data_IF_623437618883
#
_entry.id   IF_623437618883
#
_cell.length_a   1.000
_cell.length_b   1.000
_cell.length_c   1.000
_cell.angle_alpha   90.00
_cell.angle_beta   90.00
_cell.angle_gamma   90.00
#
_symmetry.space_group_name_H-M   'P 1'
#
loop_
_entity.id
_entity.type
_entity.pdbx_description
1 polymer ?
#
# COMPACT_ATOMS: atom_id res chain seq x y z
N UNK A 1 7.07 11.68 19.15
CA UNK A 1 7.26 12.43 19.06
C UNK A 1 7.31 13.55 20.20
N UNK A 2 8.53 13.36 20.55
CA UNK A 2 8.81 14.84 21.62
C UNK A 2 8.06 15.99 21.20
N UNK A 3 7.71 16.59 21.96
CA UNK A 3 6.94 17.59 22.03
C UNK A 3 7.13 19.06 21.30
N UNK A 4 8.02 18.79 21.63
CA UNK A 4 8.80 20.37 20.98
C UNK A 4 8.55 20.58 19.74
N UNK A 5 9.11 18.50 19.25
CA UNK A 5 9.08 18.59 17.02
C UNK A 5 7.45 18.74 16.94
N UNK A 6 6.54 18.30 17.60
CA UNK A 6 5.02 18.38 17.34
C UNK A 6 4.75 20.05 16.71
N UNK A 7 5.30 20.75 17.79
CA UNK A 7 4.90 22.07 18.31
C UNK A 7 5.43 22.70 16.74
N UNK A 8 6.96 22.28 16.76
CA UNK A 8 7.29 23.01 15.46
C UNK A 8 6.89 22.36 13.63
N UNK A 9 5.99 21.47 13.93
CA UNK A 9 5.61 20.70 12.73
C UNK A 9 3.90 21.44 12.93
N UNK A 10 3.61 21.47 13.33
CA UNK A 10 2.24 22.57 13.62
C UNK A 10 2.54 24.06 12.90
N UNK A 11 3.37 24.51 13.85
CA UNK A 11 3.70 25.99 13.38
C UNK A 11 4.57 26.04 11.77
N UNK A 12 5.21 24.94 11.29
CA UNK A 12 5.61 24.89 9.39
C UNK A 12 4.26 25.53 8.87
N UNK A 13 2.86 23.82 9.57
CA UNK A 13 1.77 23.39 8.59
C UNK A 13 1.24 25.17 8.67
N UNK A 14 1.07 25.27 9.55
CA UNK A 14 0.28 26.67 9.78
C UNK A 14 0.77 27.68 8.95
N UNK A 15 1.85 27.73 8.36
CA UNK A 15 2.91 29.06 7.96
C UNK A 15 2.65 28.96 6.21
N UNK A 16 2.82 27.76 5.90
CA UNK A 16 2.44 27.07 4.56
C UNK A 16 0.83 27.36 4.67
N UNK A 17 0.04 27.20 5.28
CA UNK A 17 -1.05 27.12 5.22
C UNK A 17 -2.15 28.71 4.91
N UNK A 18 -0.96 29.72 6.05
CA UNK A 18 -1.10 31.24 5.37
C UNK A 18 -0.58 31.64 4.36
N UNK A 19 0.20 30.75 3.62
CA UNK A 19 0.74 31.54 2.14
C UNK A 19 -0.18 31.31 1.32
N UNK A 20 -1.00 30.56 0.90
CA UNK A 20 -2.17 30.26 0.20
C UNK A 20 -3.47 31.80 0.85
N UNK A 21 -4.00 31.96 -0.83
CA UNK A 21 -5.07 33.38 -0.61
C UNK A 21 -6.08 32.80 0.21
N UNK A 22 -7.17 33.84 0.64
CA UNK A 22 -7.91 34.00 1.91
C UNK A 22 -9.18 33.20 1.69
N UNK A 23 -9.05 32.05 0.67
CA UNK A 23 -10.22 31.83 0.11
C UNK A 23 -10.25 30.44 -0.71
N UNK A 24 -9.01 30.36 -0.32
CA UNK A 24 -8.56 28.60 -0.69
C UNK A 24 -9.56 27.54 -0.50
N UNK A 25 -9.63 26.79 -1.59
CA UNK A 25 -10.30 25.33 -1.46
C UNK A 25 -9.84 24.66 -0.37
N UNK A 26 -10.67 23.46 0.55
CA UNK A 26 -10.18 22.38 0.60
C UNK A 26 -9.42 21.62 0.26
N UNK A 27 -9.17 21.42 -1.05
CA UNK A 27 -8.41 20.75 -2.32
C UNK A 27 -7.16 21.24 -2.00
N UNK A 28 -6.77 22.80 -2.08
CA UNK A 28 -5.51 23.55 -2.39
C UNK A 28 -5.16 23.42 -0.53
N UNK A 29 -5.82 23.45 0.34
CA UNK A 29 -5.19 23.43 1.51
C UNK A 29 -4.52 21.62 1.72
N UNK A 30 -5.40 20.86 0.96
CA UNK A 30 -4.95 19.79 1.53
C UNK A 30 -3.87 19.32 0.57
N UNK A 31 -3.70 19.71 -0.74
CA UNK A 31 -2.35 19.49 -1.71
C UNK A 31 -1.37 20.49 -1.28
N UNK A 32 -1.43 21.68 -0.27
CA UNK A 32 -0.35 22.44 0.20
C UNK A 32 0.13 21.37 1.67
N UNK A 33 -0.40 20.93 1.90
CA UNK A 33 -0.19 20.02 2.95
C UNK A 33 0.73 18.22 2.66
N UNK A 34 0.13 17.67 1.72
CA UNK A 34 0.19 16.95 1.35
C UNK A 34 2.22 17.15 0.61
N UNK A 35 2.32 18.22 -0.08
CA UNK A 35 3.42 18.64 -1.02
C UNK A 35 4.41 19.23 0.55
N UNK A 36 4.01 20.18 1.08
CA UNK A 36 5.05 20.27 2.49
C UNK A 36 5.24 18.71 3.41
N UNK A 37 4.82 18.00 3.32
CA UNK A 37 4.70 16.77 3.90
C UNK A 37 5.62 15.86 3.24
N UNK A 38 5.59 15.88 2.00
CA UNK A 38 6.52 15.21 1.04
C UNK A 38 7.88 15.70 1.00
N UNK A 39 8.12 17.23 0.99
CA UNK A 39 9.43 17.74 1.09
C UNK A 39 9.72 17.37 2.46
N UNK A 40 9.43 17.78 3.69
CA UNK A 40 9.89 17.75 5.05
C UNK A 40 10.38 15.99 4.80
N UNK A 41 9.77 15.14 4.35
CA UNK A 41 10.08 13.84 3.80
C UNK A 41 11.22 13.47 3.67
N UNK A 42 11.41 14.50 2.58
CA UNK A 42 12.71 14.39 1.94
C UNK A 42 13.66 14.90 2.37
N UNK A 43 14.04 16.06 3.14
CA UNK A 43 14.73 16.66 4.35
C UNK A 43 15.43 15.49 5.60
N UNK A 44 14.14 15.11 5.91
CA UNK A 44 14.37 14.02 7.10
C UNK A 44 15.38 12.96 6.68
N UNK A 45 14.76 12.13 5.52
CA UNK A 45 15.42 11.74 4.45
C UNK A 45 17.10 11.33 4.60
N UNK A 46 17.27 12.95 3.75
CA UNK A 46 18.64 13.54 3.41
C UNK A 46 19.22 13.71 5.02
N UNK A 47 19.06 13.92 6.10
CA UNK A 47 19.65 14.07 7.22
C UNK A 47 19.80 12.34 7.81
N UNK A 48 19.31 11.48 7.29
CA UNK A 48 18.91 10.45 8.18
C UNK A 48 20.35 9.56 7.56
N UNK A 49 20.94 9.68 5.57
CA UNK A 49 21.65 9.58 5.00
C UNK A 49 22.90 10.55 4.95
N UNK A 50 22.71 11.03 5.78
CA UNK A 50 24.31 12.14 6.09
C UNK A 50 25.99 11.10 6.98
N UNK A 51 25.90 9.73 6.32
CA UNK A 51 27.10 9.44 5.75
C UNK A 51 27.06 8.75 4.91
N UNK A 52 28.41 8.87 3.87
CA UNK A 52 28.31 8.36 2.81
C UNK A 52 28.00 8.67 1.34
N UNK A 53 28.53 9.33 0.40
CA UNK A 53 28.50 9.63 -0.78
C UNK A 53 28.44 8.22 -1.73
N UNK A 54 27.10 7.87 -2.21
CA UNK A 54 27.03 6.88 -3.30
C UNK A 54 26.12 7.54 -4.73
N UNK A 55 26.69 6.86 -5.46
CA UNK A 55 26.57 7.01 -7.27
C UNK A 55 24.76 7.35 -7.45
N UNK A 56 25.13 8.06 -8.57
CA UNK A 56 24.04 9.12 -9.28
C UNK A 56 22.49 7.93 -10.23
N UNK A 57 22.67 6.60 -9.74
CA UNK A 57 21.86 5.45 -10.41
C UNK A 57 21.03 4.98 -9.21
N UNK A 58 21.53 5.12 -8.08
CA UNK A 58 20.44 4.96 -6.47
C UNK A 58 19.08 5.98 -6.68
N UNK A 59 19.70 7.05 -6.84
CA UNK A 59 18.46 8.18 -6.81
C UNK A 59 17.01 7.94 -7.94
N UNK A 60 17.78 7.21 -9.00
CA UNK A 60 16.34 6.76 -10.22
C UNK A 60 15.49 5.98 -9.42
N UNK A 61 16.47 4.34 -8.97
CA UNK A 61 15.60 3.41 -8.14
C UNK A 61 14.60 4.26 -6.81
N UNK A 62 15.37 5.33 -5.95
CA UNK A 62 14.06 5.46 -5.21
C UNK A 62 13.09 6.47 -5.50
N UNK A 63 13.33 6.79 -6.76
CA UNK A 63 12.31 7.96 -6.91
C UNK A 63 10.77 7.40 -7.90
N UNK A 64 11.35 6.10 -8.54
CA UNK A 64 10.18 4.68 -8.37
C UNK A 64 9.84 4.16 -7.35
N UNK A 65 10.63 4.34 -6.23
CA UNK A 65 9.56 3.60 -4.77
C UNK A 65 8.71 4.34 -4.24
N UNK A 66 8.97 6.16 -4.25
CA UNK A 66 8.88 6.84 -3.99
C UNK A 66 7.46 7.33 -4.53
N UNK A 67 6.82 6.67 -5.35
CA UNK A 67 5.28 6.85 -6.03
C UNK A 67 4.52 5.55 -5.55
N UNK A 68 4.75 4.66 -4.87
CA UNK A 68 4.28 3.66 -4.59
C UNK A 68 3.80 3.58 -2.66
N UNK A 69 4.26 4.92 -2.31
CA UNK A 69 3.51 4.49 -0.50
C UNK A 69 1.87 4.24 -0.79
N UNK A 70 2.07 3.08 0.00
CA UNK A 70 0.51 2.49 0.13
C UNK A 70 0.07 3.62 1.86
N UNK A 71 -1.12 3.68 1.40
CA UNK A 71 -1.80 4.70 2.79
C UNK A 71 -2.16 3.96 3.79
N UNK A 72 -2.02 4.72 4.94
CA UNK A 72 -2.28 4.11 6.05
C UNK A 72 -1.59 4.02 6.95
N UNK A 73 -1.31 2.70 7.88
CA UNK A 73 0.11 2.19 8.31
C UNK A 73 1.51 1.80 8.02
N UNK A 74 2.07 1.99 8.41
CA UNK A 74 3.41 1.19 7.89
C UNK A 74 3.21 -0.46 8.06
N UNK A 75 3.35 -1.51 7.15
CA UNK A 75 3.29 -2.60 6.93
C UNK A 75 4.66 -3.76 8.23
N UNK A 76 4.11 -4.13 8.82
CA UNK A 76 4.68 -5.24 9.49
C UNK A 76 5.75 -5.88 8.61
N UNK A 77 6.94 -6.17 9.19
CA UNK A 77 8.12 -6.82 7.87
C UNK A 77 7.93 -8.21 8.27
N UNK A 78 6.86 -9.09 8.76
CA UNK A 78 6.38 -10.01 9.10
C UNK A 78 5.11 -10.62 7.80
N UNK A 79 4.57 -9.40 7.23
CA UNK A 79 3.35 -9.43 6.56
C UNK A 79 4.27 -9.10 5.00
N UNK A 80 5.45 -9.37 4.95
CA UNK A 80 6.15 -9.39 3.55
C UNK A 80 5.45 -9.03 2.07
N UNK A 81 5.27 -7.67 2.14
CA UNK A 81 4.07 -7.11 1.84
C UNK A 81 5.25 -7.21 0.35
N UNK A 82 4.51 -6.95 -0.39
CA UNK A 82 4.47 -6.71 -2.54
C UNK A 82 3.58 -5.70 -2.85
N UNK A 83 4.36 -4.96 -3.40
CA UNK A 83 3.21 -4.32 -4.43
C UNK A 83 3.24 -4.64 -5.89
N UNK A 84 2.13 -4.36 -6.25
CA UNK A 84 1.88 -5.05 -7.87
C UNK A 84 1.48 -6.42 -7.51
N UNK A 85 1.14 -7.16 -6.91
CA UNK A 85 1.39 -8.60 -6.38
C UNK A 85 -0.04 -9.28 -6.31
N UNK A 86 -0.37 -10.16 -6.79
CA UNK A 86 -1.55 -10.82 -6.58
C UNK A 86 -1.37 -12.22 -6.38
N UNK A 87 -1.95 -12.69 -4.98
CA UNK A 87 -0.88 -14.23 -4.76
C UNK A 87 -2.55 -15.33 -4.97
N UNK A 88 -2.43 -15.98 -5.72
CA UNK A 88 -3.51 -17.48 -5.65
C UNK A 88 -3.43 -18.09 -4.30
N UNK A 89 -4.54 -18.71 -3.89
CA UNK A 89 -5.33 -19.52 -2.82
C UNK A 89 -6.22 -19.73 -2.13
N UNK A 90 -6.75 -20.15 -1.67
CA UNK A 90 -8.19 -20.41 -1.30
C UNK A 90 -9.07 -19.47 -0.25
N UNK A 91 -9.65 -18.77 -0.58
CA UNK A 91 -10.36 -17.89 0.29
C UNK A 91 -11.00 -18.42 1.90
N UNK A 92 -9.75 -17.82 2.73
CA UNK A 92 -10.38 -18.61 4.38
C UNK A 92 -11.60 -17.24 4.45
N UNK A 93 -11.43 -15.59 3.65
CA UNK A 93 -12.25 -14.81 4.21
C UNK A 93 -12.50 -14.10 2.52
N UNK A 94 -13.52 -14.01 2.50
CA UNK A 94 -13.87 -13.64 1.15
C UNK A 94 -13.78 -11.89 1.64
N UNK A 95 -13.03 -11.15 0.12
CA UNK A 95 -12.99 -9.54 0.27
C UNK A 95 -13.82 -8.82 -0.17
N UNK A 96 -14.60 -9.52 -1.00
CA UNK A 96 -16.12 -8.80 -1.15
C UNK A 96 -16.88 -8.00 -0.49
N UNK A 97 -16.90 -9.15 1.04
CA UNK A 97 -17.63 -8.86 1.96
C UNK A 97 -16.64 -8.22 3.23
N UNK A 98 -15.24 -8.45 2.70
CA UNK A 98 -14.05 -7.84 4.16
C UNK A 98 -13.43 -6.80 3.78
N UNK A 99 -13.72 -6.20 4.04
CA UNK A 99 -13.04 -4.72 3.69
C UNK A 99 -11.95 -4.36 4.91
N UNK A 100 -10.61 -3.44 4.63
CA UNK A 100 -9.83 -3.08 5.58
C UNK A 100 -9.35 -1.69 5.49
N UNK A 101 -8.82 -1.00 6.12
CA UNK A 101 -8.74 0.89 5.99
C UNK A 101 -7.28 0.90 5.48
N UNK A 102 -6.66 -0.13 5.74
CA UNK A 102 -5.09 -0.05 5.34
C UNK A 102 -4.35 -1.73 4.45
N UNK A 103 -3.66 -2.08 4.04
CA UNK A 103 -2.93 -3.11 3.69
C UNK A 103 -2.21 -3.61 4.59
N UNK A 104 -1.35 -2.76 5.86
CA UNK A 104 -1.56 -2.97 7.09
C UNK A 104 -2.51 -3.40 7.87
N UNK A 105 -3.68 -3.33 8.21
CA UNK A 105 -5.23 -3.92 8.76
C UNK A 105 -5.59 -4.99 8.25
N UNK A 106 -5.52 -5.35 6.84
CA UNK A 106 -5.17 -6.11 6.05
C UNK A 106 -4.67 -7.50 6.70
N UNK A 107 -3.17 -7.74 6.41
CA UNK A 107 -2.09 -8.53 7.12
C UNK A 107 -2.60 -8.91 8.55
N UNK A 108 -2.68 -7.71 9.22
CA UNK A 108 -3.56 -8.13 10.68
C UNK A 108 -4.35 -9.11 10.53
N UNK A 109 -5.06 -8.93 9.70
CA UNK A 109 -6.27 -9.77 10.14
C UNK A 109 -6.28 -11.02 9.60
N UNK A 110 -5.45 -11.17 8.25
CA UNK A 110 -4.77 -12.61 8.07
C UNK A 110 -3.64 -13.14 9.35
N UNK A 111 -2.98 -12.59 9.75
CA UNK A 111 -2.18 -13.08 10.91
C UNK A 111 -3.00 -13.17 12.07
N UNK A 112 -4.33 -12.49 12.74
CA UNK A 112 -5.32 -12.97 13.88
C UNK A 112 -5.95 -14.20 13.02
N UNK A 113 -6.24 -14.55 12.11
CA UNK A 113 -7.33 -15.54 11.37
C UNK A 113 -6.55 -16.89 11.84
N UNK A 114 -5.20 -16.62 11.41
CA UNK A 114 -4.34 -17.81 10.84
C UNK A 114 -3.88 -18.16 12.88
N UNK A 115 -3.86 -17.39 13.87
CA UNK A 115 -3.87 -17.11 15.08
C UNK A 115 -5.13 -18.19 15.71
N UNK A 116 -6.31 -17.80 14.99
CA UNK A 116 -7.44 -18.34 16.01
C UNK A 116 -8.12 -19.34 15.16
N UNK A 117 -7.42 -19.77 14.25
CA UNK A 117 -8.01 -20.71 13.28
C UNK A 117 -8.70 -21.92 14.35
N UNK A 118 -9.50 -22.99 14.03
CA UNK A 118 -9.77 -24.24 14.74
C UNK A 118 -8.73 -25.19 14.05
N UNK A 119 -9.22 -26.26 14.78
CA UNK A 119 -8.59 -27.52 14.55
C UNK A 119 -9.23 -28.29 13.67
N UNK A 120 -8.21 -28.77 12.01
CA UNK A 120 -9.02 -28.65 11.12
C UNK A 120 -9.51 -27.45 9.78
N UNK A 121 -9.26 -26.43 10.22
CA UNK A 121 -9.25 -25.15 9.80
C UNK A 121 -8.14 -24.68 8.88
N UNK A 122 -8.38 -24.22 7.48
CA UNK A 122 -7.41 -23.69 7.05
C UNK A 122 -7.18 -22.44 7.69
N UNK A 123 -5.21 -21.86 7.87
CA UNK A 123 -5.03 -21.14 8.50
C UNK A 123 -4.64 -20.19 7.58
N UNK A 124 -5.01 -18.81 7.30
CA UNK A 124 -4.78 -17.23 6.45
C UNK A 124 -3.06 -17.86 6.40
N UNK A 125 -2.54 -17.73 5.34
CA UNK A 125 -1.37 -17.34 5.12
C UNK A 125 -1.05 -16.52 4.23
N UNK A 126 -1.73 -16.02 3.18
CA UNK A 126 -1.74 -14.73 1.97
C UNK A 126 -3.10 -13.95 2.37
N UNK A 127 -2.10 -12.40 2.40
CA UNK A 127 -3.25 -11.09 2.43
C UNK A 127 -3.11 -10.66 0.84
N UNK A 128 -4.68 -10.20 0.81
CA UNK A 128 -4.65 -10.03 -0.51
C UNK A 128 -5.43 -8.05 -0.54
N UNK A 129 -4.68 -7.09 -0.66
CA UNK A 129 -5.48 -6.10 -0.43
C UNK A 129 -5.70 -5.03 -1.79
N UNK A 130 -6.80 -4.37 -1.84
CA UNK A 130 -6.93 -3.19 -2.93
C UNK A 130 -6.81 -2.01 -2.37
N UNK A 131 -5.30 -1.43 -2.84
CA UNK A 131 -5.36 0.02 -2.24
C UNK A 131 -6.40 1.17 -3.55
N UNK A 132 -6.60 1.01 -4.28
CA UNK A 132 -7.10 2.03 -5.42
C UNK A 132 -8.11 1.99 -4.82
N UNK A 133 -8.48 3.50 -5.22
CA UNK A 133 -10.26 3.92 -4.75
C UNK A 133 -11.01 3.54 -6.08
N UNK A 134 -10.50 3.24 -6.94
CA UNK A 134 -11.35 3.02 -8.22
C UNK A 134 -11.86 1.31 -8.65
N UNK A 135 -11.33 0.70 -7.54
CA UNK A 135 -11.23 -0.96 -7.39
C UNK A 135 -9.98 -1.62 -8.07
N UNK A 136 -9.74 -2.69 -8.00
CA UNK A 136 -8.86 -3.69 -8.54
C UNK A 136 -9.45 -4.47 -9.24
N UNK A 137 -8.52 -4.47 -10.35
CA UNK A 137 -8.65 -5.76 -11.70
C UNK A 137 -8.30 -6.81 -11.33
N UNK A 138 -9.54 -7.95 -11.60
CA UNK A 138 -9.21 -9.14 -11.42
C UNK A 138 -10.06 -10.20 -12.31
N UNK A 139 -9.23 -10.92 -13.68
CA UNK A 139 -9.81 -11.84 -14.72
C UNK A 139 -11.46 -12.65 -14.44
N UNK A 140 -12.12 -11.94 -12.93
CA UNK A 140 -13.17 -13.09 -13.27
C UNK A 140 -14.31 -12.14 -13.10
N UNK A 141 -15.17 -12.32 -12.51
CA UNK A 141 -17.13 -12.26 -12.91
C UNK A 141 -17.46 -10.93 -11.84
N UNK A 142 -16.34 -10.55 -11.04
CA UNK A 142 -17.10 -9.55 -10.29
C UNK A 142 -16.25 -8.23 -10.07
N UNK A 143 -16.88 -7.24 -9.99
CA UNK A 143 -16.19 -5.91 -9.40
C UNK A 143 -15.62 -5.56 -8.25
N UNK A 144 -14.19 -5.81 -8.25
CA UNK A 144 -13.50 -5.27 -6.87
C UNK A 144 -13.53 -4.00 -6.29
N UNK A 145 -13.89 -3.65 -5.25
CA UNK A 145 -13.68 -2.48 -4.72
C UNK A 145 -12.54 -2.01 -4.01
N UNK A 146 -12.36 -0.97 -4.10
CA UNK A 146 -11.09 0.04 -3.01
C UNK A 146 -11.43 -0.64 -1.13
N UNK A 147 -10.17 -0.89 -0.42
CA UNK A 147 -10.56 -1.60 0.39
C UNK A 147 -10.51 -3.36 0.87
N UNK A 148 -11.29 -3.81 -0.08
CA UNK A 148 -11.16 -5.23 0.00
C UNK A 148 -9.57 -5.67 0.29
N UNK A 149 -10.20 -6.69 1.25
CA UNK A 149 -8.87 -7.47 2.07
C UNK A 149 -9.48 -8.94 1.74
N UNK A 150 -8.69 -9.61 1.01
CA UNK A 150 -8.64 -11.19 0.91
C UNK A 150 -7.68 -12.36 1.58
N UNK A 151 -8.51 -12.94 2.31
CA UNK A 151 -7.56 -13.80 3.31
C UNK A 151 -7.58 -15.06 2.64
N UNK A 152 -6.53 -15.68 2.18
CA UNK A 152 -6.17 -17.40 1.17
C UNK A 152 -5.26 -17.63 2.55
N UNK A 153 -5.24 -18.89 1.94
CA UNK A 153 -4.83 -20.11 2.26
C UNK A 153 -4.64 -20.54 1.08
N UNK A 154 -2.88 -21.28 0.89
CA UNK A 154 -2.20 -22.07 0.33
C UNK A 154 -1.06 -22.82 0.40
N UNK A 155 -1.23 -24.43 0.49
CA UNK A 155 -0.17 -24.94 0.88
C UNK A 155 1.65 -24.51 0.40
N UNK A 156 1.29 -24.28 -0.75
CA UNK A 156 2.30 -23.77 -1.38
C UNK A 156 1.98 -22.38 -2.53
N UNK A 157 2.27 -21.27 -1.78
CA UNK A 157 2.10 -19.75 -2.36
C UNK A 157 2.57 -19.60 -3.62
N UNK A 158 1.64 -19.39 -4.73
CA UNK A 158 1.66 -19.11 -6.43
C UNK A 158 1.57 -17.44 -6.66
N UNK A 159 2.52 -16.97 -7.70
CA UNK A 159 1.70 -15.90 -8.03
C UNK A 159 0.58 -15.78 -8.72
N UNK A 160 -0.41 -15.19 -8.74
CA UNK A 160 -1.23 -15.45 -9.88
C UNK A 160 -0.69 -13.82 -10.95
N UNK A 161 -0.93 -13.01 -10.70
CA UNK A 161 0.29 -12.05 -11.24
C UNK A 161 0.96 -11.18 -10.24
N UNK A 162 1.89 -10.37 -11.04
CA UNK A 162 3.03 -9.82 -10.50
C UNK A 162 3.32 -8.57 -11.35
N UNK A 163 3.46 -7.32 -11.38
CA UNK A 163 4.10 -6.08 -11.65
C UNK A 163 3.31 -5.75 -13.08
N UNK A 164 3.73 -6.25 -14.13
CA UNK A 164 3.06 -5.58 -15.60
C UNK A 164 2.38 -6.69 -15.83
N UNK A 165 1.30 -6.45 -16.04
CA UNK A 165 0.60 -7.51 -17.02
C UNK A 165 1.27 -7.42 -18.80
N UNK A 166 1.13 -8.59 -19.20
CA UNK A 166 2.18 -8.89 -20.33
C UNK A 166 1.32 -8.12 -21.36
N UNK A 167 1.90 -7.60 -22.75
CA UNK A 167 1.72 -6.57 -24.20
C UNK A 167 0.38 -8.29 -24.68
N UNK A 168 1.14 -9.04 -24.73
CA UNK A 168 0.15 -10.67 -25.66
C UNK A 168 -2.11 -10.46 -24.42
N UNK A 169 -1.13 -10.42 -22.88
CA UNK A 169 -2.31 -10.75 -22.17
C UNK A 169 -3.35 -9.23 -21.67
N UNK A 170 -2.65 -8.09 -22.10
CA UNK A 170 -3.66 -6.53 -22.35
C UNK A 170 -4.08 -6.68 -23.66
N UNK A 171 -3.69 -7.01 -24.64
CA UNK A 171 -4.56 -6.87 -25.88
C UNK A 171 -5.46 -8.36 -25.67
N UNK A 172 -5.33 -9.09 -25.55
CA UNK A 172 -6.61 -10.41 -24.59
C UNK A 172 -7.93 -9.48 -23.52
N UNK A 173 -7.47 -8.40 -23.14
CA UNK A 173 -8.18 -8.16 -21.77
C UNK A 173 -8.25 -6.41 -22.08
N UNK A 174 -8.82 -6.58 -23.06
CA UNK A 174 -8.71 -4.64 -23.17
C UNK A 174 -8.99 -3.43 -22.12
N UNK A 175 -9.92 -4.09 -21.00
CA UNK A 175 -10.07 -3.54 -19.39
C UNK A 175 -8.93 -3.65 -18.45
N UNK A 176 -7.89 -4.68 -18.61
CA UNK A 176 -6.69 -4.94 -17.87
C UNK A 176 -6.00 -3.90 -17.72
N UNK A 177 -5.46 -3.14 -16.11
CA UNK A 177 -4.37 -1.89 -16.29
C UNK A 177 -3.08 -2.36 -16.83
N UNK A 178 -2.16 -1.39 -16.23
CA UNK A 178 -0.69 -1.98 -16.97
C UNK A 178 -0.05 -2.39 -15.77
N UNK A 179 -0.22 -2.04 -14.42
CA UNK A 179 0.26 -2.67 -13.06
C UNK A 179 -1.08 -3.23 -12.98
N UNK A 180 -0.53 -4.73 -12.10
CA UNK A 180 -0.91 -5.07 -11.06
C UNK A 180 -1.86 -4.30 -9.94
N UNK A 181 -3.20 -4.02 -9.96
CA UNK A 181 -3.43 -3.18 -8.94
C UNK A 181 -3.70 -3.21 -7.49
N UNK A 182 -3.41 -4.63 -7.09
CA UNK A 182 -3.47 -5.16 -5.47
C UNK A 182 -2.33 -5.15 -5.11
N UNK A 183 -1.97 -5.33 -3.79
CA UNK A 183 -1.13 -5.30 -2.44
C UNK A 183 -1.09 -6.76 -2.10
N UNK A 184 -0.18 -7.62 -1.77
CA UNK A 184 -0.10 -8.85 -1.03
C UNK A 184 0.61 -9.30 -0.27
N UNK A 185 1.08 -10.25 0.14
CA UNK A 185 2.05 -10.69 1.16
C UNK A 185 1.91 -12.28 1.54
N UNK A 186 3.02 -12.65 2.11
CA UNK A 186 2.92 -13.70 2.72
C UNK A 186 3.13 -14.00 3.46
N UNK A 187 2.39 -14.12 5.05
CA UNK A 187 2.38 -13.84 6.10
C UNK A 187 3.37 -15.06 7.11
N UNK A 188 4.58 -14.37 7.88
CA UNK A 188 5.60 -15.80 8.23
C UNK A 188 4.90 -15.83 9.88
N UNK A 189 4.72 -17.00 10.24
CA UNK A 189 4.04 -17.75 11.42
C UNK A 189 5.11 -17.83 12.72
#
# INVERSE_FOLDING_TARGET
MPRAVKHKITDEILQELRSLRPNATASEQQEVVENWRKEKLKEAKKLALGGEGLNSTLVIEEAEYEEQILAGKPLPRECHAELHTDYDGVAVRWGLTHHKESAADCCQACLYQAKNAKPGDKRCNIWVYCPSETGCYSPDKYQHRHMECWLKFSEKPRLNFKDRYSEAYRDAHPKVPVMVPWVSGIISG
#
